data_IF_010419027849
#
_entry.id   IF_010419027849
#
_cell.length_a   1.000
_cell.length_b   1.000
_cell.length_c   1.000
_cell.angle_alpha   90.00
_cell.angle_beta   90.00
_cell.angle_gamma   90.00
#
_symmetry.space_group_name_H-M   'P 1'
#
loop_
_entity.id
_entity.type
_entity.pdbx_description
1 polymer ?
#
# COMPACT_ATOMS: atom_id res chain seq x y z
N UNK A 1 -23.76 5.06 -2.21
CA UNK A 1 -21.87 4.15 -3.15
C UNK A 1 -21.83 2.92 -2.13
N UNK A 2 -20.59 2.13 -3.55
CA UNK A 2 -20.39 0.70 -2.91
C UNK A 2 -19.71 0.68 -1.59
N UNK A 3 -18.53 1.84 -1.31
CA UNK A 3 -18.27 2.27 -0.25
C UNK A 3 -18.74 2.30 1.39
N UNK A 4 -20.02 2.47 1.26
CA UNK A 4 -21.17 2.75 2.02
C UNK A 4 -22.16 1.51 2.29
N UNK A 5 -22.17 0.82 1.12
CA UNK A 5 -23.14 -0.70 1.47
C UNK A 5 -22.33 -1.51 2.57
N UNK A 6 -21.46 -1.64 2.94
CA UNK A 6 -20.98 -2.49 4.23
C UNK A 6 -21.77 -1.91 5.92
N UNK A 7 -22.44 -0.94 5.26
CA UNK A 7 -22.36 0.88 6.57
C UNK A 7 -23.89 0.89 6.75
N UNK A 8 -24.44 0.08 7.67
CA UNK A 8 -25.98 0.44 7.56
C UNK A 8 -26.60 1.77 7.81
N UNK A 9 -25.49 2.57 9.12
CA UNK A 9 -25.26 3.64 9.72
C UNK A 9 -23.95 3.68 10.43
N UNK A 10 -23.63 5.35 10.73
CA UNK A 10 -22.31 6.00 10.92
C UNK A 10 -21.95 5.06 12.32
N UNK A 11 -22.60 4.38 13.06
CA UNK A 11 -22.21 4.12 14.48
C UNK A 11 -21.33 2.52 13.81
N UNK A 12 -21.27 2.16 12.79
CA UNK A 12 -20.86 1.07 12.01
C UNK A 12 -19.27 1.64 11.33
N UNK A 13 -19.43 3.05 11.35
CA UNK A 13 -18.06 3.58 10.51
C UNK A 13 -17.49 4.01 11.63
N UNK A 14 -17.19 3.30 13.16
CA UNK A 14 -16.61 3.86 14.30
C UNK A 14 -14.75 3.10 13.63
N UNK A 15 -14.41 2.19 13.23
CA UNK A 15 -13.25 1.63 13.00
C UNK A 15 -12.78 2.56 11.62
N UNK A 16 -13.50 3.31 10.80
CA UNK A 16 -12.71 4.01 10.09
C UNK A 16 -12.63 5.44 10.24
N UNK A 17 -13.25 5.60 11.08
CA UNK A 17 -12.62 6.97 11.84
C UNK A 17 -11.36 6.77 12.92
N UNK A 18 -11.40 5.81 13.26
CA UNK A 18 -10.12 5.66 14.45
C UNK A 18 -9.19 5.03 14.01
N UNK A 19 -8.98 4.20 12.36
CA UNK A 19 -7.54 3.92 12.07
C UNK A 19 -6.49 5.71 11.35
N UNK A 20 -6.95 6.73 10.41
CA UNK A 20 -5.80 7.31 10.70
C UNK A 20 -5.34 7.63 12.15
N UNK A 21 -5.71 8.10 13.16
CA UNK A 21 -5.12 8.15 14.10
C UNK A 21 -4.14 7.20 14.61
N UNK A 22 -4.31 6.14 13.78
CA UNK A 22 -3.50 4.97 14.21
C UNK A 22 -1.67 5.13 13.77
N UNK A 23 -1.97 5.63 12.54
CA UNK A 23 -0.68 5.93 11.82
C UNK A 23 0.40 6.83 12.81
N UNK A 24 1.96 6.25 13.21
CA UNK A 24 2.54 6.77 14.26
C UNK A 24 2.90 7.39 13.32
N UNK A 25 2.73 8.98 14.09
CA UNK A 25 3.21 10.06 13.98
C UNK A 25 4.69 10.21 14.81
N UNK A 26 5.84 10.10 14.42
CA UNK A 26 7.49 10.17 15.17
C UNK A 26 7.62 8.81 15.79
N UNK A 27 8.83 8.92 15.98
CA UNK A 27 9.40 7.64 16.44
C UNK A 27 9.16 7.08 17.98
N UNK A 28 8.73 8.02 18.49
CA UNK A 28 7.78 7.40 19.97
C UNK A 28 6.91 6.86 20.36
N UNK A 29 5.79 7.50 18.74
CA UNK A 29 4.56 7.19 18.62
C UNK A 29 4.21 5.58 19.12
N UNK A 30 2.80 5.07 19.36
CA UNK A 30 2.62 3.82 19.21
C UNK A 30 2.69 3.13 18.50
N UNK A 31 3.42 2.05 18.23
CA UNK A 31 3.47 1.56 16.81
C UNK A 31 4.72 1.35 15.83
N UNK A 32 5.70 2.67 16.16
CA UNK A 32 6.86 2.78 15.68
C UNK A 32 7.78 2.20 15.63
N UNK A 33 7.77 1.40 17.01
CA UNK A 33 8.82 0.18 16.89
C UNK A 33 8.58 -0.76 15.99
N UNK A 34 7.77 -1.31 15.53
CA UNK A 34 6.83 -2.10 14.78
C UNK A 34 7.05 -1.71 13.47
N UNK A 35 7.05 -0.67 13.01
CA UNK A 35 6.88 -0.45 11.72
C UNK A 35 8.81 -0.30 11.45
N UNK A 36 9.59 -0.14 12.57
CA UNK A 36 10.97 0.04 12.28
C UNK A 36 11.46 -1.40 12.50
N UNK A 37 11.13 -2.59 12.97
CA UNK A 37 11.36 -4.09 13.13
C UNK A 37 10.80 -4.52 11.78
N UNK A 38 9.49 -4.07 11.10
CA UNK A 38 9.31 -4.26 10.16
C UNK A 38 10.13 -4.24 8.00
N UNK A 39 10.20 -2.45 8.78
CA UNK A 39 11.43 -1.86 7.79
C UNK A 39 12.56 -2.80 7.50
N UNK A 40 13.07 -2.97 8.80
CA UNK A 40 14.37 -3.58 8.78
C UNK A 40 14.43 -5.48 8.19
N UNK A 41 13.07 -5.77 8.55
CA UNK A 41 12.88 -7.04 7.94
C UNK A 41 12.65 -6.99 6.15
N UNK A 42 11.56 -6.24 5.62
CA UNK A 42 11.99 -5.98 4.19
C UNK A 42 13.40 -5.47 3.82
N UNK A 43 14.12 -4.99 4.17
CA UNK A 43 15.65 -4.29 3.94
C UNK A 43 16.46 -5.39 4.21
N UNK A 44 16.36 -6.48 4.41
CA UNK A 44 17.78 -6.99 5.13
C UNK A 44 17.22 -8.30 5.25
N UNK A 45 15.83 -9.22 5.34
CA UNK A 45 15.75 -10.28 5.24
C UNK A 45 14.67 -10.77 4.55
N UNK A 46 14.05 -9.62 3.58
CA UNK A 46 13.08 -10.24 2.74
C UNK A 46 13.79 -10.44 1.58
N UNK A 47 13.22 -12.06 0.75
CA UNK A 47 13.76 -12.59 -0.40
C UNK A 47 13.11 -13.26 -1.45
N UNK A 48 11.62 -12.95 -0.94
CA UNK A 48 10.86 -13.25 -1.98
C UNK A 48 10.49 -12.32 -3.12
N UNK A 49 9.69 -12.54 -4.03
CA UNK A 49 9.15 -11.96 -5.18
C UNK A 49 8.15 -10.06 -4.70
N UNK A 50 8.49 -9.33 -5.23
CA UNK A 50 7.61 -7.81 -4.98
C UNK A 50 6.88 -7.47 -6.42
N UNK A 51 5.91 -7.07 -6.09
CA UNK A 51 4.86 -6.34 -7.18
C UNK A 51 4.34 -4.89 -6.42
N UNK A 52 4.56 -4.32 -7.29
CA UNK A 52 3.90 -2.95 -6.42
C UNK A 52 3.26 -2.00 -7.72
N UNK A 53 2.06 -1.45 -7.26
CA UNK A 53 1.44 -0.16 -8.44
C UNK A 53 0.94 0.72 -7.76
N UNK A 54 0.92 2.48 -8.07
CA UNK A 54 0.78 3.17 -7.59
C UNK A 54 -0.26 4.22 -8.49
N UNK A 55 -1.22 4.63 -7.82
CA UNK A 55 -2.13 6.01 -8.94
C UNK A 55 -1.35 7.16 -8.80
N UNK A 56 -1.00 7.48 -9.72
CA UNK A 56 -0.62 9.04 -9.95
C UNK A 56 -1.31 10.07 -9.58
N UNK A 57 -2.40 9.93 -9.58
CA UNK A 57 -3.60 10.92 -9.00
C UNK A 57 -3.88 10.55 -7.38
N UNK A 58 -3.18 9.71 -6.45
CA UNK A 58 -3.17 9.37 -5.47
C UNK A 58 -2.76 10.92 -4.52
N UNK A 59 -3.25 12.04 -3.71
CA UNK A 59 -2.64 12.82 -3.11
C UNK A 59 -2.02 12.37 -1.99
N UNK A 60 -2.01 10.99 -1.57
CA UNK A 60 -1.66 10.55 0.06
C UNK A 60 -0.29 9.86 -0.28
N UNK A 61 -0.57 8.64 -0.98
CA UNK A 61 0.39 7.29 -1.14
C UNK A 61 0.85 7.78 -2.67
N UNK A 62 1.33 8.59 -3.47
CA UNK A 62 1.67 9.12 -4.49
C UNK A 62 2.74 8.06 -4.93
N UNK A 63 2.93 8.63 -6.26
CA UNK A 63 4.36 7.86 -6.64
C UNK A 63 5.90 8.33 -5.61
N UNK A 64 5.95 9.54 -5.16
CA UNK A 64 7.39 9.77 -4.12
C UNK A 64 6.98 8.77 -2.69
N UNK A 65 6.02 8.96 -2.02
CA UNK A 65 5.69 8.32 -1.32
C UNK A 65 5.76 6.50 -1.52
N UNK A 66 5.59 5.91 -2.27
CA UNK A 66 5.74 4.25 -2.90
C UNK A 66 7.59 4.20 -3.39
N UNK A 67 8.09 5.39 -4.03
CA UNK A 67 9.64 5.21 -4.17
C UNK A 67 9.86 5.20 -2.94
N UNK A 68 9.93 6.11 -2.49
CA UNK A 68 10.44 5.54 -0.86
C UNK A 68 9.84 4.63 0.02
N UNK A 69 8.52 3.90 -0.03
CA UNK A 69 8.41 2.84 0.34
C UNK A 69 9.30 1.65 -0.50
N UNK A 70 9.42 1.79 -2.00
CA UNK A 70 10.10 0.47 -2.74
C UNK A 70 11.77 0.78 -2.29
N UNK A 71 12.19 1.84 -2.11
CA UNK A 71 13.87 1.95 -1.19
C UNK A 71 13.71 1.25 -0.18
N UNK A 72 12.60 0.49 0.73
CA UNK A 72 12.65 0.00 1.67
C UNK A 72 12.46 -1.42 1.82
N UNK A 73 11.76 -1.82 0.60
CA UNK A 73 11.26 -3.74 -0.31
C UNK A 73 12.61 -3.91 -0.48
N UNK A 74 13.86 -4.75 -0.35
CA UNK A 74 14.97 -5.53 -1.04
C UNK A 74 14.35 -5.93 -2.41
N UNK A 75 14.81 -6.33 -3.55
CA UNK A 75 14.49 -6.56 -4.59
C UNK A 75 13.00 -6.00 -5.46
N UNK A 76 12.71 -4.93 -4.62
CA UNK A 76 11.14 -4.75 -5.57
C UNK A 76 11.58 -3.96 -6.45
N UNK A 77 11.08 -4.11 -7.78
CA UNK A 77 10.73 -3.65 -9.12
C UNK A 77 10.35 -2.06 -9.15
N UNK A 78 10.62 -1.29 -10.13
CA UNK A 78 9.67 0.01 -10.39
C UNK A 78 8.30 -0.25 -10.21
N UNK A 79 7.40 0.52 -9.36
CA UNK A 79 6.16 0.21 -9.44
C UNK A 79 5.61 0.47 -11.21
N UNK A 80 4.45 -0.49 -11.27
CA UNK A 80 3.15 -0.12 -12.18
C UNK A 80 2.92 0.89 -12.05
N UNK A 81 2.88 2.05 -12.94
CA UNK A 81 2.30 3.41 -12.37
C UNK A 81 0.52 3.33 -13.57
N UNK A 82 -0.52 3.45 -12.88
CA UNK A 82 -1.68 4.16 -13.24
C UNK A 82 -1.98 5.30 -13.58
N UNK A 83 -1.67 6.00 -14.55
CA UNK A 83 -2.83 7.46 -14.73
C UNK A 83 -3.06 8.06 -13.71
N UNK A 84 -4.64 7.86 -14.29
CA UNK A 84 -6.10 7.96 -13.66
C UNK A 84 -6.06 7.61 -12.32
N UNK A 85 -5.43 6.65 -11.58
CA UNK A 85 -5.69 5.85 -10.32
C UNK A 85 -5.51 6.63 -9.40
N UNK A 86 -6.49 7.07 -8.38
CA UNK A 86 -6.56 7.72 -6.99
C UNK A 86 -6.04 6.59 -6.38
N UNK A 87 -6.30 7.80 -4.81
CA UNK A 87 -6.19 6.32 -3.49
C UNK A 87 -6.48 5.05 -3.29
N UNK A 88 -7.98 4.99 -4.10
CA UNK A 88 -8.51 3.45 -3.96
C UNK A 88 -8.12 2.67 -5.25
N UNK A 89 -6.98 2.60 -5.85
CA UNK A 89 -6.40 2.46 -6.59
C UNK A 89 -7.09 0.55 -6.82
N UNK A 90 -7.57 -0.26 -5.82
CA UNK A 90 -8.10 -1.22 -6.46
C UNK A 90 -9.72 -1.07 -7.18
N UNK A 91 -10.01 0.19 -7.68
CA UNK A 91 -11.17 0.53 -8.66
C UNK A 91 -10.04 0.32 -10.30
N UNK A 92 -8.73 0.06 -10.71
CA UNK A 92 -8.27 -0.32 -11.52
C UNK A 92 -7.70 -2.05 -11.23
N UNK A 93 -7.99 -2.69 -10.25
CA UNK A 93 -7.39 -3.98 -9.73
C UNK A 93 -7.37 -5.00 -10.83
N UNK A 94 -8.39 -5.26 -11.47
CA UNK A 94 -8.39 -6.16 -13.02
C UNK A 94 -7.32 -6.15 -13.99
N UNK A 95 -6.60 -5.27 -14.18
CA UNK A 95 -5.56 -4.76 -15.03
C UNK A 95 -4.52 -4.97 -14.16
N UNK A 96 -4.31 -4.50 -12.72
CA UNK A 96 -3.10 -4.46 -11.84
C UNK A 96 -3.03 -6.04 -11.31
N UNK A 97 -4.12 -6.41 -11.09
CA UNK A 97 -3.77 -7.98 -11.00
C UNK A 97 -3.96 -9.15 -11.99
N UNK A 98 -3.97 -8.66 -13.54
CA UNK A 98 -3.33 -9.44 -14.17
C UNK A 98 -2.08 -8.81 -14.58
N UNK A 99 -0.99 -7.58 -14.74
CA UNK A 99 0.04 -7.92 -14.64
C UNK A 99 0.89 -8.27 -13.39
N UNK A 100 -0.23 -8.19 -12.06
CA UNK A 100 1.15 -8.64 -11.15
C UNK A 100 1.34 -10.26 -11.33
N UNK A 101 0.15 -11.18 -12.06
CA UNK A 101 0.34 -12.61 -11.95
C UNK A 101 1.49 -12.71 -13.35
N UNK A 102 1.27 -12.08 -14.12
CA UNK A 102 2.47 -12.14 -15.38
C UNK A 102 3.48 -12.02 -14.78
N UNK A 103 3.95 -11.11 -13.72
CA UNK A 103 5.27 -10.51 -12.94
C UNK A 103 6.06 -11.54 -12.45
N UNK A 104 4.42 -12.11 -11.74
CA UNK A 104 5.01 -13.38 -10.43
C UNK A 104 5.38 -14.71 -11.45
N UNK A 105 4.42 -15.33 -12.84
CA UNK A 105 4.75 -16.20 -13.40
C UNK A 105 5.98 -16.18 -14.37
N UNK A 106 6.86 -14.77 -14.87
CA UNK A 106 7.79 -14.91 -15.30
C UNK A 106 8.85 -14.64 -14.52
N UNK A 107 8.48 -14.62 -12.86
CA UNK A 107 9.60 -14.71 -12.20
C UNK A 107 10.01 -15.90 -11.44
N UNK A 108 9.66 -17.19 -11.62
CA UNK A 108 9.58 -18.87 -11.51
C UNK A 108 10.70 -19.14 -12.87
#
# INVERSE_FOLDING_TARGET
>A
AAYDAPFPDASYKAALRAFPNRVPEGDAAPGAALGREAADFWRRRWAGYSFMAVGLQDPVLGLEAMQALRGVIRGCPAPLEVPEGGHFLQEWGGPIAADALTHFELSR
#
